data_IF_801513355429
#
_entry.id   IF_801513355429
#
_cell.length_a   1.000
_cell.length_b   1.000
_cell.length_c   1.000
_cell.angle_alpha   90.00
_cell.angle_beta   90.00
_cell.angle_gamma   90.00
#
_symmetry.space_group_name_H-M   'P 1'
#
loop_
_entity.id
_entity.type
_entity.pdbx_description
1 polymer ?
#
# COMPACT_ATOMS: atom_id res chain seq x y z
N UNK A 1 7.50 -22.04 -20.95
CA UNK A 1 7.96 -22.25 -19.36
C UNK A 1 6.68 -22.99 -18.95
N UNK A 2 6.36 -23.97 -18.70
CA UNK A 2 5.38 -24.85 -18.11
C UNK A 2 4.50 -24.41 -16.91
N UNK A 3 5.50 -23.77 -16.16
CA UNK A 3 5.87 -23.41 -14.48
C UNK A 3 6.84 -22.53 -14.53
N UNK A 4 6.45 -21.41 -13.64
CA UNK A 4 7.98 -20.54 -13.42
C UNK A 4 8.69 -21.20 -12.18
N UNK A 5 10.09 -21.65 -13.11
CA UNK A 5 11.09 -22.02 -11.84
C UNK A 5 11.86 -21.00 -11.23
N UNK A 6 12.81 -21.37 -10.23
CA UNK A 6 13.79 -20.37 -9.98
C UNK A 6 14.87 -20.36 -11.16
N UNK A 7 14.86 -20.91 -12.04
CA UNK A 7 16.00 -20.52 -12.95
C UNK A 7 15.14 -19.59 -14.14
N UNK A 8 14.04 -19.69 -14.66
CA UNK A 8 13.49 -18.74 -14.72
C UNK A 8 13.50 -17.33 -14.49
N UNK A 9 14.00 -16.76 -12.99
CA UNK A 9 13.67 -15.67 -12.45
C UNK A 9 15.08 -15.28 -11.63
N UNK A 10 16.03 -15.95 -12.31
CA UNK A 10 17.18 -15.52 -11.44
C UNK A 10 17.75 -16.12 -10.11
N UNK A 11 16.64 -16.83 -9.57
CA UNK A 11 16.01 -17.47 -8.26
C UNK A 11 15.47 -16.99 -7.59
N UNK A 12 14.61 -15.73 -8.11
CA UNK A 12 13.55 -14.69 -7.61
C UNK A 12 12.25 -15.64 -7.44
N UNK A 13 11.86 -16.54 -8.01
CA UNK A 13 10.88 -16.91 -7.93
C UNK A 13 10.47 -17.51 -6.98
N UNK A 14 11.17 -18.54 -6.49
CA UNK A 14 10.66 -19.59 -5.39
C UNK A 14 11.43 -18.87 -4.33
N UNK A 15 11.36 -17.26 -4.11
CA UNK A 15 11.68 -16.40 -3.08
C UNK A 15 10.37 -15.31 -3.01
N UNK A 16 9.98 -14.89 -3.67
CA UNK A 16 9.09 -14.12 -4.08
C UNK A 16 7.75 -14.69 -3.84
N UNK A 17 7.41 -15.17 -2.67
CA UNK A 17 6.41 -16.03 -2.15
C UNK A 17 6.52 -15.54 -0.67
N UNK A 18 5.11 -14.72 0.06
CA UNK A 18 4.86 -14.34 1.22
C UNK A 18 4.73 -15.42 2.14
N UNK A 19 4.84 -16.31 1.97
CA UNK A 19 4.42 -17.82 2.39
C UNK A 19 6.31 -17.90 2.67
N UNK A 20 7.12 -18.07 1.81
CA UNK A 20 8.51 -18.26 2.11
C UNK A 20 8.91 -17.63 3.24
N UNK A 21 8.92 -15.91 3.08
CA UNK A 21 8.72 -14.80 3.94
C UNK A 21 8.77 -15.09 5.59
N UNK A 22 7.16 -15.34 5.56
CA UNK A 22 6.85 -15.52 6.80
C UNK A 22 7.38 -16.83 7.44
N UNK A 23 7.10 -17.94 7.15
CA UNK A 23 8.20 -19.21 7.31
C UNK A 23 9.42 -18.91 7.64
N UNK A 24 10.24 -18.13 7.23
CA UNK A 24 11.95 -17.71 7.21
C UNK A 24 12.33 -16.92 8.58
N UNK A 25 10.71 -16.48 9.11
CA UNK A 25 11.24 -15.78 10.36
C UNK A 25 11.11 -16.87 11.79
N UNK A 26 11.29 -18.17 11.23
CA UNK A 26 10.71 -18.93 12.71
C UNK A 26 12.21 -19.81 12.23
N UNK A 27 13.66 -19.24 12.42
CA UNK A 27 14.57 -20.48 12.17
C UNK A 27 15.69 -19.45 11.75
N UNK A 28 16.83 -20.09 11.12
CA UNK A 28 17.79 -19.20 10.57
C UNK A 28 17.35 -18.10 9.50
N UNK A 29 17.66 -17.44 9.53
CA UNK A 29 17.13 -16.49 7.89
C UNK A 29 17.61 -16.68 6.63
N UNK A 30 16.96 -17.24 5.93
CA UNK A 30 17.89 -17.38 4.62
C UNK A 30 18.56 -15.82 4.38
N UNK A 31 19.93 -16.14 3.31
CA UNK A 31 20.96 -14.75 2.77
C UNK A 31 19.99 -13.83 2.02
N UNK A 32 18.68 -14.39 1.57
CA UNK A 32 17.87 -13.36 0.25
C UNK A 32 16.56 -12.45 1.18
N UNK A 33 16.51 -12.85 2.55
CA UNK A 33 15.46 -12.05 3.24
C UNK A 33 15.86 -10.68 3.43
N UNK A 34 16.97 -9.69 2.84
CA UNK A 34 17.24 -8.49 2.85
C UNK A 34 16.19 -7.65 1.55
N UNK A 35 17.03 -8.90 0.48
CA UNK A 35 16.25 -8.61 -0.64
C UNK A 35 14.86 -8.38 -0.77
N UNK A 36 14.07 -8.77 0.06
CA UNK A 36 12.73 -9.13 -0.36
C UNK A 36 12.06 -7.47 -0.32
N UNK A 37 12.27 -6.60 0.38
CA UNK A 37 11.99 -5.26 0.42
C UNK A 37 11.81 -4.54 -1.07
N UNK A 38 12.82 -5.33 -1.64
CA UNK A 38 12.30 -4.18 -3.53
C UNK A 38 12.06 -5.25 -4.49
N UNK A 39 10.75 -6.42 -3.73
CA UNK A 39 10.47 -6.52 -4.72
C UNK A 39 8.60 -6.50 -4.70
N UNK A 40 8.49 -5.56 -4.18
CA UNK A 40 7.83 -4.36 -4.45
C UNK A 40 7.91 -2.65 -4.74
N UNK A 41 7.11 -1.75 -5.11
CA UNK A 41 7.19 -0.80 -4.92
C UNK A 41 7.11 0.28 -3.99
N UNK A 42 8.57 0.72 -3.96
CA UNK A 42 8.12 1.75 -2.76
C UNK A 42 7.23 2.27 -1.76
N UNK A 43 6.55 1.26 -0.56
CA UNK A 43 5.44 2.09 -0.08
C UNK A 43 5.47 3.11 0.31
N UNK A 44 6.23 3.75 0.31
CA UNK A 44 6.26 5.78 0.30
C UNK A 44 5.82 6.35 -0.61
N UNK A 45 5.85 6.06 -2.29
CA UNK A 45 5.45 6.63 -2.78
C UNK A 45 6.22 7.15 -3.60
N UNK A 46 7.73 6.79 -3.96
CA UNK A 46 8.80 7.62 -4.44
C UNK A 46 8.83 6.54 -5.65
N UNK A 47 8.65 7.03 -6.81
CA UNK A 47 8.41 6.93 -8.40
C UNK A 47 10.32 6.32 -8.63
N UNK A 48 11.22 6.75 -7.68
CA UNK A 48 12.32 6.18 -7.56
C UNK A 48 12.44 4.78 -7.27
N UNK A 49 11.62 4.55 -6.66
CA UNK A 49 11.82 2.83 -5.97
C UNK A 49 10.84 2.02 -6.66
N UNK A 50 10.94 2.17 -8.00
CA UNK A 50 10.01 1.17 -8.47
C UNK A 50 10.09 -0.46 -8.49
N UNK A 51 9.52 -0.91 -8.78
CA UNK A 51 9.92 -2.72 -8.71
C UNK A 51 9.76 -2.98 -11.03
N UNK A 52 8.92 -2.13 -11.17
CA UNK A 52 9.13 -2.12 -12.85
C UNK A 52 9.54 -1.09 -13.16
N UNK A 53 11.03 -0.99 -13.32
CA UNK A 53 11.66 0.33 -13.92
C UNK A 53 11.31 1.10 -15.07
N UNK A 54 11.64 2.27 -14.80
CA UNK A 54 10.99 3.41 -16.02
C UNK A 54 10.76 2.40 -17.60
N UNK A 55 9.46 3.20 -17.92
CA UNK A 55 9.99 2.73 -19.27
C UNK A 55 10.23 3.10 -20.91
N UNK A 56 11.33 2.62 -21.48
CA UNK A 56 12.08 3.57 -22.39
C UNK A 56 11.64 3.97 -23.45
N UNK A 57 11.52 4.94 -24.15
CA UNK A 57 10.91 5.51 -25.61
C UNK A 57 11.65 4.17 -26.76
N UNK A 58 12.85 3.81 -26.42
CA UNK A 58 13.02 2.54 -27.28
C UNK A 58 12.60 1.66 -26.90
N UNK A 59 11.44 0.75 -27.49
CA UNK A 59 10.68 -0.19 -27.76
C UNK A 59 11.44 -2.00 -26.97
N UNK A 60 12.46 -1.69 -27.53
CA UNK A 60 13.41 -2.99 -27.60
C UNK A 60 14.02 -2.97 -26.02
N UNK A 61 14.40 -1.99 -25.80
CA UNK A 61 14.83 -1.58 -24.05
C UNK A 61 14.19 -2.04 -23.07
N UNK A 62 12.64 -1.80 -23.64
CA UNK A 62 12.14 -2.58 -22.48
C UNK A 62 11.95 -3.68 -21.78
N UNK A 63 12.04 -4.70 -20.84
CA UNK A 63 12.43 -5.89 -20.37
C UNK A 63 10.75 -6.66 -20.69
N UNK A 64 11.10 -7.90 -20.19
CA UNK A 64 9.65 -8.76 -20.08
C UNK A 64 10.00 -8.81 -18.50
N UNK A 65 8.96 -8.84 -17.60
CA UNK A 65 8.72 -9.08 -16.12
C UNK A 65 8.27 -10.36 -16.37
N UNK A 66 8.10 -10.80 -14.89
CA UNK A 66 7.94 -11.78 -14.75
C UNK A 66 6.65 -11.35 -13.50
N UNK A 67 5.51 -11.61 -12.95
CA UNK A 67 4.89 -11.23 -11.98
C UNK A 67 4.68 -12.47 -11.43
N UNK A 68 4.60 -12.37 -9.87
CA UNK A 68 3.59 -13.36 -9.10
C UNK A 68 2.50 -12.39 -8.76
N UNK A 69 0.95 -12.52 -9.06
CA UNK A 69 -0.09 -12.07 -9.26
C UNK A 69 -0.68 -12.51 -7.50
N UNK A 70 0.61 -13.39 -6.77
CA UNK A 70 -0.78 -13.24 -5.51
C UNK A 70 -1.44 -14.69 -5.01
N UNK A 71 -2.39 -14.58 -4.47
CA UNK A 71 -3.24 -15.29 -3.87
C UNK A 71 -4.35 -14.87 -3.57
N UNK A 72 -5.93 -15.02 -4.42
CA UNK A 72 -6.99 -14.97 -4.47
C UNK A 72 -7.51 -14.89 -2.82
N UNK A 73 -8.44 -14.69 -2.39
CA UNK A 73 -8.90 -13.82 -1.06
C UNK A 73 -9.37 -15.85 -0.18
N UNK A 74 -9.39 -16.52 -1.13
CA UNK A 74 -9.23 -17.78 -0.45
C UNK A 74 -7.95 -18.63 -0.38
N UNK A 75 -7.12 -17.97 -0.71
CA UNK A 75 -5.73 -18.49 -0.73
C UNK A 75 -4.85 -19.04 -2.06
N UNK A 76 -6.35 -19.23 -2.80
CA UNK A 76 -5.64 -20.36 -4.07
C UNK A 76 -5.07 -19.11 -4.86
N UNK A 77 -3.49 -20.17 -5.22
CA UNK A 77 -2.90 -18.86 -6.45
C UNK A 77 -3.44 -18.25 -7.62
N UNK A 78 -3.13 -17.01 -7.57
CA UNK A 78 -4.10 -16.47 -8.94
C UNK A 78 -2.41 -16.75 -10.21
N UNK A 79 -1.68 -17.32 -10.07
CA UNK A 79 -0.47 -17.97 -11.07
C UNK A 79 -0.16 -16.42 -11.09
N UNK A 80 1.02 -16.59 -11.91
CA UNK A 80 2.11 -15.74 -13.08
C UNK A 80 1.64 -15.42 -14.26
N UNK A 81 2.21 -14.17 -14.63
CA UNK A 81 2.26 -13.71 -15.97
C UNK A 81 3.41 -13.33 -15.81
N UNK A 82 3.83 -12.78 -17.38
CA UNK A 82 4.96 -12.29 -18.46
C UNK A 82 4.27 -10.90 -18.50
N UNK A 83 4.84 -10.03 -18.38
CA UNK A 83 4.60 -8.97 -19.25
C UNK A 83 5.80 -7.89 -20.01
N UNK A 84 5.28 -6.91 -20.71
CA UNK A 84 6.11 -6.12 -21.36
C UNK A 84 5.30 -4.72 -21.74
N UNK A 85 6.08 -3.86 -20.70
CA UNK A 85 5.30 -2.37 -21.21
C UNK A 85 6.35 -1.54 -22.09
N UNK A 86 5.45 -0.92 -23.39
CA UNK A 86 5.87 0.02 -24.19
C UNK A 86 5.33 1.39 -24.26
N UNK A 87 6.25 2.42 -24.71
CA UNK A 87 5.24 3.32 -24.72
C UNK A 87 4.40 3.65 -26.12
N UNK A 88 3.72 4.06 -26.65
CA UNK A 88 2.84 4.43 -27.81
C UNK A 88 2.15 5.51 -27.65
N UNK A 89 2.38 6.79 -28.61
CA UNK A 89 1.25 7.90 -28.86
C UNK A 89 1.01 8.77 -27.53
N UNK A 90 1.56 8.72 -26.57
CA UNK A 90 1.80 9.62 -25.23
C UNK A 90 0.97 8.66 -24.19
N UNK A 91 0.47 7.25 -24.53
CA UNK A 91 0.15 6.36 -23.76
C UNK A 91 1.02 5.35 -23.41
N UNK A 92 0.72 4.01 -22.58
CA UNK A 92 1.67 2.76 -22.43
C UNK A 92 0.76 1.90 -23.27
N UNK A 93 1.50 0.64 -23.36
CA UNK A 93 0.80 -0.73 -24.25
C UNK A 93 1.68 -1.49 -22.97
N UNK A 94 0.39 -2.72 -22.30
CA UNK A 94 0.93 -3.39 -21.68
C UNK A 94 0.55 -4.14 -22.87
N UNK A 95 1.62 -5.86 -22.85
CA UNK A 95 1.44 -6.94 -23.23
C UNK A 95 1.51 -7.96 -22.46
N UNK A 96 0.87 -8.63 -21.94
CA UNK A 96 0.73 -9.42 -20.74
C UNK A 96 0.18 -10.76 -21.71
N UNK A 97 0.68 -11.87 -20.64
CA UNK A 97 0.73 -13.74 -20.94
C UNK A 97 0.78 -14.19 -20.11
N UNK A 98 -0.01 -15.82 -19.77
CA UNK A 98 0.74 -16.64 -19.04
C UNK A 98 1.86 -17.39 -19.28
N UNK A 99 2.33 -17.69 -18.48
CA UNK A 99 3.51 -17.73 -18.77
C UNK A 99 4.20 -19.20 -19.73
N UNK A 100 3.27 -19.63 -19.59
CA UNK A 100 3.19 -20.86 -20.97
C UNK A 100 2.69 -20.38 -22.10
N UNK A 101 2.00 -19.42 -22.09
CA UNK A 101 1.48 -19.08 -23.83
C UNK A 101 2.48 -18.44 -24.80
N UNK A 102 2.14 -19.09 -25.84
CA UNK A 102 3.09 -18.55 -27.29
C UNK A 102 2.52 -17.48 -28.08
N UNK A 103 1.33 -17.00 -27.38
CA UNK A 103 0.55 -15.44 -27.51
C UNK A 103 0.62 -14.41 -26.23
N UNK A 104 0.26 -13.72 -27.01
CA UNK A 104 0.20 -12.09 -25.58
C UNK A 104 -0.98 -11.66 -26.03
N UNK A 105 -1.54 -10.63 -25.05
CA UNK A 105 -2.91 -9.73 -24.98
C UNK A 105 -2.28 -8.41 -24.79
N UNK A 106 -3.04 -7.37 -25.45
CA UNK A 106 -2.00 -6.33 -25.48
C UNK A 106 -3.44 -5.14 -25.12
N UNK A 107 -3.29 -4.40 -23.88
CA UNK A 107 -3.89 -3.40 -23.80
C UNK A 107 -2.82 -2.09 -23.78
N UNK A 108 -3.90 -1.26 -24.17
CA UNK A 108 -3.26 -0.07 -24.30
C UNK A 108 -4.29 0.77 -23.33
N UNK A 109 -3.06 1.67 -22.07
CA UNK A 109 -2.95 1.96 -21.03
C UNK A 109 -3.43 4.24 -21.49
N UNK A 110 -4.08 4.86 -21.41
CA UNK A 110 -4.30 5.82 -21.25
C UNK A 110 -3.73 6.90 -20.15
N UNK A 111 -3.35 7.79 -20.57
CA UNK A 111 -3.24 8.90 -19.49
C UNK A 111 -4.23 9.50 -18.54
N UNK A 112 -4.36 9.81 -17.44
CA UNK A 112 -5.73 10.48 -16.91
C UNK A 112 -4.67 12.46 -16.78
N UNK A 113 -6.21 13.11 -16.98
CA UNK A 113 -5.67 14.33 -16.18
C UNK A 113 -6.50 14.18 -15.02
N UNK A 114 -7.02 13.58 -14.83
CA UNK A 114 -8.22 13.72 -13.26
C UNK A 114 -7.87 12.91 -12.44
N UNK A 115 -6.72 11.97 -12.53
CA UNK A 115 -6.10 10.57 -11.83
C UNK A 115 -4.72 10.53 -11.66
N UNK A 116 -4.11 10.49 -10.42
CA UNK A 116 -3.12 10.39 -10.33
C UNK A 116 -2.11 9.13 -11.27
N UNK A 117 -3.35 7.94 -10.81
CA UNK A 117 -2.85 6.71 -11.72
C UNK A 117 -4.14 6.10 -12.18
N UNK A 118 -3.75 5.36 -13.32
CA UNK A 118 -4.64 4.60 -14.41
C UNK A 118 -4.50 3.19 -13.92
N UNK A 119 -5.45 2.76 -13.20
CA UNK A 119 -5.49 0.98 -12.82
C UNK A 119 -5.25 0.44 -13.83
N UNK A 120 -5.18 -1.22 -13.66
CA UNK A 120 -5.19 -2.19 -14.96
C UNK A 120 -5.31 -3.51 -14.01
N UNK A 121 -6.08 -4.32 -14.62
CA UNK A 121 -6.56 -5.93 -13.90
C UNK A 121 -6.04 -6.44 -15.47
N UNK A 122 -5.37 -7.33 -14.91
CA UNK A 122 -5.45 -8.42 -16.05
C UNK A 122 -6.41 -9.57 -16.76
N UNK A 123 -7.08 -8.93 -16.17
CA UNK A 123 -8.70 -9.69 -16.03
C UNK A 123 -9.53 -9.10 -16.80
N UNK A 124 -10.03 -7.73 -16.65
CA UNK A 124 -11.01 -7.10 -16.98
C UNK A 124 -10.40 -5.85 -17.46
N UNK A 125 -8.60 -5.19 -17.53
CA UNK A 125 -8.45 -4.13 -18.45
C UNK A 125 -8.20 -2.81 -16.98
N UNK A 126 -8.13 -1.91 -18.02
CA UNK A 126 -8.21 -0.16 -17.22
C UNK A 126 -9.92 -1.03 -16.35
N UNK A 127 -9.37 -0.11 -15.19
CA UNK A 127 -10.41 -0.45 -14.13
C UNK A 127 -10.35 1.01 -13.23
N UNK A 128 -11.93 1.31 -12.59
CA UNK A 128 -11.70 2.33 -11.59
C UNK A 128 -11.36 1.87 -10.39
N UNK A 129 -10.36 2.38 -10.11
CA UNK A 129 -9.81 2.35 -8.72
C UNK A 129 -10.20 3.63 -7.56
N UNK A 130 -9.63 4.20 -7.87
CA UNK A 130 -9.46 5.64 -6.85
C UNK A 130 -10.19 6.48 -7.41
N UNK A 131 -11.16 7.74 -6.82
CA UNK A 131 -11.60 8.68 -6.96
C UNK A 131 -10.75 9.75 -8.01
N UNK A 132 -11.53 10.87 -8.74
CA UNK A 132 -10.77 11.47 -9.01
C UNK A 132 -9.90 12.28 -8.03
N UNK A 133 -8.78 13.12 -8.25
CA UNK A 133 -7.56 13.07 -7.32
C UNK A 133 -7.78 14.75 -6.62
N UNK A 134 -8.79 15.21 -6.60
CA UNK A 134 -9.21 15.78 -5.94
C UNK A 134 -10.74 15.94 -5.45
N UNK A 135 -11.38 14.95 -5.39
CA UNK A 135 -12.25 14.27 -4.37
C UNK A 135 -12.37 13.34 -3.74
N UNK A 136 -10.88 13.42 -3.10
CA UNK A 136 -10.75 12.28 -1.75
C UNK A 136 -9.57 12.89 -1.02
N UNK A 137 -10.08 12.26 0.62
CA UNK A 137 -9.28 13.10 1.47
C UNK A 137 -8.02 11.83 2.13
N UNK A 138 -8.87 10.57 2.07
CA UNK A 138 -8.21 9.76 2.69
C UNK A 138 -8.76 8.16 2.49
N UNK A 139 -8.18 7.25 2.40
CA UNK A 139 -8.55 5.79 2.35
C UNK A 139 -8.73 4.85 2.97
N UNK A 140 -9.13 4.08 2.97
CA UNK A 140 -9.52 2.63 4.00
C UNK A 140 -9.22 1.35 2.86
N UNK A 141 -8.00 0.89 3.04
CA UNK A 141 -7.39 0.03 1.84
C UNK A 141 -6.75 -1.26 2.82
N UNK A 142 -6.48 -2.06 1.37
CA UNK A 142 -5.74 -3.51 1.79
C UNK A 142 -4.31 -2.61 1.36
N UNK A 143 -3.34 -2.82 2.38
CA UNK A 143 -1.97 -2.03 1.43
C UNK A 143 -1.00 -2.85 1.89
N UNK A 144 0.31 -3.22 0.73
CA UNK A 144 1.34 -3.73 1.00
C UNK A 144 2.63 -2.30 1.40
N UNK A 145 2.96 -2.54 2.88
CA UNK A 145 3.66 -1.94 3.20
C UNK A 145 5.28 -2.92 3.89
N UNK A 146 6.18 -2.52 4.67
CA UNK A 146 7.51 -3.03 5.12
C UNK A 146 7.78 -2.85 6.30
N UNK A 147 7.85 -4.23 7.08
CA UNK A 147 7.72 -4.38 8.50
C UNK A 147 9.25 -4.77 8.75
N UNK A 148 9.81 -4.06 9.47
CA UNK A 148 11.17 -4.61 10.78
C UNK A 148 10.88 -5.88 11.25
N UNK A 149 12.06 -6.61 10.90
CA UNK A 149 11.95 -7.79 11.26
C UNK A 149 13.54 -8.17 12.51
N UNK A 150 14.11 -7.65 12.11
CA UNK A 150 15.25 -7.21 13.23
C UNK A 150 16.32 -6.00 12.68
N UNK A 151 17.26 -6.00 13.31
CA UNK A 151 18.08 -4.47 13.21
C UNK A 151 18.03 -3.71 11.90
N UNK A 152 18.44 -4.07 10.49
CA UNK A 152 18.46 -4.27 9.73
C UNK A 152 17.67 -4.82 8.08
N UNK A 153 16.56 -5.73 8.64
CA UNK A 153 16.31 -6.54 7.92
C UNK A 153 14.52 -6.09 7.87
N UNK A 154 14.06 -5.72 6.36
CA UNK A 154 12.52 -5.28 6.36
C UNK A 154 11.86 -6.56 5.56
N UNK A 155 10.59 -6.43 5.71
CA UNK A 155 9.84 -7.61 4.33
C UNK A 155 8.73 -6.94 4.37
N UNK A 156 8.11 -7.10 2.99
CA UNK A 156 6.64 -6.65 2.28
C UNK A 156 5.69 -7.45 3.52
N UNK A 157 4.90 -6.96 4.10
CA UNK A 157 3.61 -7.29 4.54
C UNK A 157 2.57 -6.71 4.32
N UNK A 158 1.30 -7.50 3.97
CA UNK A 158 -0.19 -7.10 4.13
C UNK A 158 -0.60 -6.90 4.74
N UNK A 159 -1.35 -5.40 4.98
CA UNK A 159 -1.84 -4.69 6.41
C UNK A 159 -3.52 -5.08 5.61
N UNK A 160 -4.85 -5.48 6.10
CA UNK A 160 -5.66 -4.97 5.95
C UNK A 160 -6.46 -3.88 6.59
N UNK A 161 -5.80 -3.65 7.22
CA UNK A 161 -6.80 -1.96 8.09
C UNK A 161 -5.48 -0.66 7.92
N UNK A 162 -5.28 -0.42 6.30
CA UNK A 162 -4.26 0.23 6.08
C UNK A 162 -4.81 1.91 5.88
N UNK A 163 -4.68 2.79 6.02
CA UNK A 163 -4.92 4.51 5.95
C UNK A 163 -4.10 5.16 4.99
N UNK A 164 -4.39 5.82 3.83
CA UNK A 164 -3.63 6.29 3.34
C UNK A 164 -4.19 7.58 2.88
N UNK A 165 -3.76 8.32 2.85
CA UNK A 165 -3.81 9.62 2.18
C UNK A 165 -3.75 10.18 1.26
N UNK A 166 -4.15 11.78 0.87
CA UNK A 166 -4.32 11.75 -1.18
C UNK A 166 -3.02 12.59 -0.64
N UNK A 167 -1.80 11.96 -1.29
CA UNK A 167 -0.54 12.66 -1.46
C UNK A 167 -0.54 13.89 -2.27
N UNK A 168 0.34 14.81 -1.61
CA UNK A 168 0.58 16.30 -2.19
C UNK A 168 -0.75 17.12 -1.99
N UNK A 169 -1.69 16.85 -1.28
CA UNK A 169 -3.15 17.25 -1.00
C UNK A 169 -4.02 17.18 0.12
N UNK A 170 -3.14 16.56 0.87
CA UNK A 170 -3.57 16.47 2.24
C UNK A 170 -2.27 16.26 3.15
N UNK A 171 -2.70 16.86 4.37
CA UNK A 171 -1.67 16.67 5.30
C UNK A 171 -1.94 16.32 6.63
N UNK A 172 -1.51 15.45 6.92
CA UNK A 172 -2.43 15.03 8.71
C UNK A 172 -1.03 15.25 10.10
N UNK A 173 -1.68 15.78 11.09
CA UNK A 173 -0.78 15.94 12.28
C UNK A 173 -1.44 14.29 13.03
N UNK A 174 -0.50 13.69 14.05
CA UNK A 174 -0.44 13.12 14.90
C UNK A 174 -0.89 13.84 16.05
N UNK A 175 -1.79 13.80 17.42
CA UNK A 175 -2.06 14.48 18.29
C UNK A 175 -1.86 13.75 19.20
N UNK A 176 -0.94 13.84 20.78
CA UNK A 176 -0.88 12.63 21.62
C UNK A 176 -2.05 13.66 22.60
N UNK A 177 -2.81 12.74 23.46
CA UNK A 177 -3.51 13.26 24.38
C UNK A 177 -2.87 13.01 25.73
N UNK A 178 -2.63 14.83 25.82
CA UNK A 178 -1.81 14.71 27.13
C UNK A 178 -2.15 16.06 27.77
N UNK A 179 -2.37 16.11 29.42
CA UNK A 179 -2.98 17.32 29.93
C UNK A 179 -4.23 17.51 29.26
N UNK A 180 -3.95 19.04 28.94
CA UNK A 180 -5.64 19.89 28.46
C UNK A 180 -5.80 19.50 26.95
N UNK A 181 -4.88 18.66 26.25
CA UNK A 181 -4.98 18.52 25.04
C UNK A 181 -5.39 17.47 24.69
N UNK A 182 -7.20 17.33 24.49
CA UNK A 182 -7.81 16.01 24.08
C UNK A 182 -8.58 16.45 22.54
N UNK A 183 -9.25 15.32 22.29
CA UNK A 183 -10.00 15.49 20.80
C UNK A 183 -11.30 16.74 21.28
N UNK A 184 -11.54 16.34 22.52
CA UNK A 184 -12.41 17.50 22.44
C UNK A 184 -12.59 18.77 22.74
N UNK A 185 -11.41 18.96 23.35
CA UNK A 185 -10.92 20.43 23.63
C UNK A 185 -10.16 20.95 22.72
N UNK A 186 -9.66 20.49 21.15
CA UNK A 186 -8.87 20.94 20.46
C UNK A 186 -9.42 21.90 19.57
N UNK A 187 -9.05 22.75 19.32
CA UNK A 187 -9.43 23.43 18.61
C UNK A 187 -8.56 24.30 17.56
N UNK A 188 -9.17 25.78 16.99
CA UNK A 188 -8.52 25.69 15.46
C UNK A 188 -6.93 27.05 16.09
N UNK A 189 -6.73 27.72 17.54
CA UNK A 189 -5.89 28.09 18.09
C UNK A 189 -4.47 27.47 18.16
N UNK A 190 -4.81 25.89 18.33
CA UNK A 190 -3.59 24.83 18.51
C UNK A 190 -2.94 24.41 17.20
N UNK A 191 -3.53 24.55 16.20
CA UNK A 191 -3.27 24.29 14.81
C UNK A 191 -1.53 24.63 14.57
N UNK A 192 -1.03 26.02 14.86
CA UNK A 192 -0.09 26.47 14.73
C UNK A 192 1.06 25.67 16.08
N UNK A 193 0.40 24.99 16.25
CA UNK A 193 1.42 24.12 17.86
C UNK A 193 1.69 22.52 17.26
N UNK A 194 1.09 22.42 16.24
CA UNK A 194 1.35 20.69 16.00
C UNK A 194 1.48 20.64 14.54
N UNK A 195 2.54 19.73 13.84
CA UNK A 195 3.38 19.12 12.86
C UNK A 195 2.57 18.52 11.88
N UNK A 196 2.66 19.02 10.76
CA UNK A 196 1.75 18.38 9.47
C UNK A 196 2.51 17.66 8.73
N UNK A 197 2.25 16.34 8.57
CA UNK A 197 3.06 15.26 7.49
C UNK A 197 2.37 15.47 6.76
N UNK A 198 3.28 15.26 5.07
CA UNK A 198 2.15 15.09 3.74
C UNK A 198 2.22 13.14 3.29
N UNK A 199 3.23 12.96 4.09
CA UNK A 199 3.39 11.29 3.69
C UNK A 199 2.03 10.66 3.59
N UNK A 200 1.79 10.02 2.24
CA UNK A 200 0.65 9.07 1.59
C UNK A 200 0.09 8.19 2.84
N UNK A 201 1.33 7.54 3.99
CA UNK A 201 1.12 6.62 4.85
C UNK A 201 1.25 7.05 6.32
N UNK A 202 0.80 8.81 6.28
CA UNK A 202 0.75 9.18 7.88
C UNK A 202 -0.28 8.80 9.05
N UNK A 203 -0.83 8.79 8.69
CA UNK A 203 -2.11 7.28 9.18
C UNK A 203 -1.47 6.03 9.28
N UNK A 204 -1.35 5.35 8.28
CA UNK A 204 -0.63 4.18 7.96
C UNK A 204 -1.69 3.54 8.84
N UNK A 205 -0.59 2.15 9.41
CA UNK A 205 -1.55 1.71 11.02
C UNK A 205 -1.35 1.82 12.32
N UNK A 206 -1.06 3.19 11.90
CA UNK A 206 -0.50 3.47 13.65
C UNK A 206 -1.54 4.00 14.30
N UNK A 207 -2.94 4.55 13.78
CA UNK A 207 -4.02 4.66 14.59
C UNK A 207 -4.38 3.28 15.78
N UNK A 208 -4.10 2.12 15.14
CA UNK A 208 -3.80 0.88 16.22
C UNK A 208 -2.68 0.26 16.78
N UNK A 209 -3.19 -0.80 17.37
CA UNK A 209 -2.30 -1.68 18.18
C UNK A 209 -2.67 -3.17 17.56
N UNK A 210 -2.08 -4.20 17.31
CA UNK A 210 -2.32 -5.45 17.03
C UNK A 210 -1.23 -6.26 17.83
N UNK A 211 -2.07 -7.52 17.95
CA UNK A 211 -1.49 -8.49 18.99
C UNK A 211 0.18 -9.21 18.28
N UNK A 212 1.09 -8.72 19.27
CA UNK A 212 2.48 -9.32 18.54
C UNK A 212 2.56 -10.14 19.67
N UNK A 213 3.46 -11.64 18.87
CA UNK A 213 3.83 -12.71 19.97
C UNK A 213 4.56 -12.44 20.74
N UNK A 214 4.33 -12.81 22.17
CA UNK A 214 5.22 -11.93 23.18
C UNK A 214 5.32 -11.08 23.83
N UNK A 215 3.82 -9.94 23.28
CA UNK A 215 3.77 -8.66 23.98
C UNK A 215 2.39 -9.02 25.22
N UNK A 216 2.12 -8.05 25.80
CA UNK A 216 0.59 -7.91 26.87
C UNK A 216 -0.08 -6.75 26.25
N UNK A 217 0.45 -6.53 25.17
CA UNK A 217 -0.54 -5.43 24.54
C UNK A 217 -2.04 -5.95 23.87
N UNK A 218 -2.68 -5.64 24.88
CA UNK A 218 -4.50 -6.19 23.88
C UNK A 218 -4.48 -5.55 22.57
N UNK A 219 -4.92 -5.79 21.23
CA UNK A 219 -5.33 -5.31 20.17
C UNK A 219 -6.63 -4.51 20.31
N UNK A 220 -6.63 -3.00 18.99
CA UNK A 220 -7.38 -2.02 19.86
C UNK A 220 -6.75 -0.83 19.30
N UNK A 221 -8.08 -0.14 19.23
CA UNK A 221 -7.47 1.28 18.69
C UNK A 221 -6.48 1.96 19.93
N UNK A 222 -5.38 3.16 19.14
CA UNK A 222 -4.95 4.02 20.03
C UNK A 222 -6.00 4.66 20.59
N UNK A 223 -5.96 4.64 22.27
CA UNK A 223 -6.94 6.00 22.72
C UNK A 223 -6.14 7.11 23.44
N UNK A 224 -4.91 7.12 23.18
CA UNK A 224 -3.83 8.01 23.52
C UNK A 224 -3.52 9.17 22.48
N UNK A 225 -4.18 8.90 21.23
CA UNK A 225 -4.03 10.23 19.99
C UNK A 225 -5.05 9.65 19.32
N UNK A 226 -5.15 11.61 18.59
CA UNK A 226 -5.87 12.16 17.73
C UNK A 226 -5.05 12.39 16.21
N UNK A 227 -6.23 12.66 15.38
CA UNK A 227 -5.44 13.10 14.33
C UNK A 227 -5.78 14.38 13.97
N UNK A 228 -5.03 15.06 13.39
CA UNK A 228 -6.06 16.30 12.58
C UNK A 228 -5.48 16.85 11.45
N UNK A 229 -6.28 17.13 10.25
CA UNK A 229 -6.07 16.30 8.61
C UNK A 229 -6.59 18.08 8.19
N UNK A 230 -5.39 18.30 7.04
CA UNK A 230 -5.87 19.54 6.55
C UNK A 230 -6.25 18.93 5.17
N UNK A 231 -7.40 19.09 4.73
CA UNK A 231 -8.05 18.99 3.49
C UNK A 231 -7.21 19.43 2.29
N UNK A 232 -7.69 18.59 0.66
CA UNK A 232 -7.42 19.66 0.04
C UNK A 232 -8.28 20.95 -0.51
N UNK A 233 -8.73 21.28 0.54
CA UNK A 233 -9.38 22.93 0.46
C UNK A 233 -9.19 24.08 1.51
N UNK A 234 -7.97 23.33 2.50
CA UNK A 234 -7.32 24.03 3.47
C UNK A 234 -8.55 23.90 4.53
N UNK A 235 -9.52 22.90 4.40
CA UNK A 235 -10.38 23.05 5.86
C UNK A 235 -9.70 22.05 7.11
N UNK A 236 -9.66 22.43 8.32
CA UNK A 236 -9.28 21.17 8.97
C UNK A 236 -10.35 20.24 9.44
N UNK A 237 -9.72 19.29 9.93
CA UNK A 237 -10.74 18.08 10.86
C UNK A 237 -9.77 17.52 11.91
N UNK A 238 -10.60 17.71 12.86
CA UNK A 238 -9.95 16.61 13.85
C UNK A 238 -10.60 15.17 13.58
N UNK A 239 -9.92 13.61 14.04
CA UNK A 239 -10.28 12.55 13.71
C UNK A 239 -10.00 12.07 14.16
N UNK A 240 -10.67 10.93 15.46
CA UNK A 240 -10.35 9.87 15.90
C UNK A 240 -10.60 8.71 15.85
N UNK A 241 -9.92 7.97 15.87
CA UNK A 241 -10.50 6.15 15.44
C UNK A 241 -11.51 5.63 17.27
N UNK A 242 -12.86 4.32 17.10
CA UNK A 242 -13.56 4.41 18.13
C UNK A 242 -13.48 2.85 17.93
N UNK A 243 -13.23 2.09 16.92
CA UNK A 243 -13.45 0.85 16.73
C UNK A 243 -12.07 0.17 15.43
N UNK A 244 -12.00 -1.13 15.69
CA UNK A 244 -11.11 -1.80 14.66
C UNK A 244 -11.89 -2.67 14.01
N UNK A 245 -13.41 -3.60 14.44
CA UNK A 245 -13.42 -4.57 14.41
C UNK A 245 -15.30 -4.42 13.97
N UNK A 246 -15.99 -4.97 13.69
CA UNK A 246 -17.21 -5.11 13.09
C UNK A 246 -18.14 -5.79 14.72
N UNK A 247 -18.91 -4.84 15.64
CA UNK A 247 -19.14 -4.80 16.90
C UNK A 247 -19.93 -6.55 17.18
N UNK A 248 -20.21 -7.38 15.80
CA UNK A 248 -21.34 -8.27 16.00
C UNK A 248 -20.34 -9.32 15.89
N UNK A 249 -19.59 -9.39 14.77
CA UNK A 249 -19.09 -10.82 14.07
C UNK A 249 -17.15 -10.74 14.76
N UNK A 250 -16.90 -9.00 14.97
CA UNK A 250 -15.61 -9.40 15.69
C UNK A 250 -14.41 -9.51 15.05
N UNK A 251 -14.81 -9.43 13.07
CA UNK A 251 -14.25 -9.49 12.05
C UNK A 251 -13.50 -8.25 12.24
N UNK A 252 -11.73 -8.53 12.04
CA UNK A 252 -10.89 -7.16 11.97
C UNK A 252 -11.31 -6.26 10.63
N UNK A 253 -10.93 -5.36 10.07
CA UNK A 253 -11.44 -4.18 8.81
C UNK A 253 -12.42 -3.87 8.80
N UNK A 254 -13.13 -3.77 9.95
CA UNK A 254 -14.10 -2.57 10.18
C UNK A 254 -13.63 -1.22 11.06
N UNK A 255 -13.09 -0.44 10.63
CA UNK A 255 -13.15 0.77 11.60
C UNK A 255 -14.04 1.56 11.87
N UNK A 256 -14.43 2.31 13.09
CA UNK A 256 -15.37 2.99 12.85
C UNK A 256 -14.27 4.38 13.48
N UNK A 257 -14.65 5.42 13.08
CA UNK A 257 -14.32 6.58 13.79
C UNK A 257 -15.18 7.99 13.47
N UNK A 258 -14.74 8.81 14.09
CA UNK A 258 -15.36 10.21 14.23
C UNK A 258 -14.89 11.36 13.95
N UNK A 259 -15.30 12.46 13.54
CA UNK A 259 -14.53 13.48 12.78
C UNK A 259 -15.67 15.01 13.15
N UNK A 260 -14.87 16.28 13.33
CA UNK A 260 -15.62 17.00 13.09
C UNK A 260 -14.59 18.09 12.55
N UNK A 261 -15.03 19.24 12.12
CA UNK A 261 -14.11 20.67 12.25
C UNK A 261 -14.17 21.84 12.58
N UNK A 262 -12.31 21.93 11.98
CA UNK A 262 -11.64 22.41 13.57
C UNK A 262 -11.78 24.07 12.72
N UNK A 263 -11.60 24.68 11.44
CA UNK A 263 -11.84 25.92 10.67
C UNK A 263 -11.92 25.17 9.04
#
# INVERSE_FOLDING_TARGET
>A
ITEVTAEDTLGWGAKLDIDAIFGSLFGAPPAWLPEAASWMDDPSGDLSGTAITTISATAAENPVYIVNRGKNPDGSARGWKKIRITQSAGAYVLQHADINSETYDELTISKSSDHDFTFVSFDEGEVEVAPAKTEWDMVFTIFTNLIQVDATTKIPYAYNDFILTNEGRVEVATVAIEGDVTYENFTAAQLSTIQFDDARAAIGSDWRVVAQPGSDQEPGVKSDIFYVIEDANGNYYKLRFTRMSDPVSGERGHPQFEYEIVE
#
